data_IF_970673786230
#
_entry.id   IF_970673786230
#
_cell.length_a   1.000
_cell.length_b   1.000
_cell.length_c   1.000
_cell.angle_alpha   90.00
_cell.angle_beta   90.00
_cell.angle_gamma   90.00
#
_symmetry.space_group_name_H-M   'P 1'
#
loop_
_entity.id
_entity.type
_entity.pdbx_description
1 polymer ?
#
# COMPACT_ATOMS: atom_id res chain seq x y z
N UNK A 1 1.06 6.97 -14.61
CA UNK A 1 1.36 6.88 -12.57
C UNK A 1 2.23 5.91 -12.53
N UNK A 2 1.91 4.55 -12.70
CA UNK A 2 3.23 3.23 -12.04
C UNK A 2 3.99 3.45 -12.93
N UNK A 3 4.40 4.13 -14.18
CA UNK A 3 5.37 4.29 -14.87
C UNK A 3 6.69 5.28 -14.55
N UNK A 4 5.53 6.52 -14.26
CA UNK A 4 6.21 7.75 -13.96
C UNK A 4 6.68 7.72 -12.69
N UNK A 5 6.44 7.22 -11.60
CA UNK A 5 6.64 6.65 -10.76
C UNK A 5 8.04 6.20 -10.46
N UNK A 6 8.70 5.20 -11.46
CA UNK A 6 9.43 4.15 -11.65
C UNK A 6 10.44 5.09 -12.27
N UNK A 7 10.34 5.74 -13.24
CA UNK A 7 11.11 6.33 -13.66
C UNK A 7 12.51 7.15 -13.84
N UNK A 8 11.82 8.22 -12.46
CA UNK A 8 13.35 8.57 -11.72
C UNK A 8 14.49 7.80 -11.42
N UNK A 9 14.52 6.64 -10.80
CA UNK A 9 15.15 5.44 -10.27
C UNK A 9 14.70 3.74 -10.99
N UNK A 10 15.04 3.92 -12.09
CA UNK A 10 14.46 3.09 -13.20
C UNK A 10 15.49 1.43 -12.31
N UNK A 11 15.60 1.01 -11.64
CA UNK A 11 16.67 -0.04 -10.25
C UNK A 11 15.47 -1.31 -10.78
N UNK A 12 15.86 -2.46 -10.96
CA UNK A 12 15.59 -3.85 -11.29
C UNK A 12 14.82 -3.78 -10.26
N UNK A 13 15.25 -3.69 -8.74
CA UNK A 13 13.92 -3.87 -7.87
C UNK A 13 12.46 -3.27 -7.80
N UNK A 14 12.66 -1.86 -8.15
CA UNK A 14 11.47 -0.93 -8.55
C UNK A 14 10.38 -1.48 -9.65
N UNK A 15 11.13 -2.30 -10.56
CA UNK A 15 10.28 -2.70 -12.17
C UNK A 15 9.69 -3.67 -11.63
N UNK A 16 10.17 -4.54 -10.26
CA UNK A 16 9.49 -6.11 -10.20
C UNK A 16 7.91 -5.57 -9.76
N UNK A 17 7.91 -4.49 -8.77
CA UNK A 17 6.01 -4.04 -8.80
C UNK A 17 5.75 -2.94 -10.05
N UNK A 18 6.41 -2.44 -10.97
CA UNK A 18 6.22 -1.10 -11.60
C UNK A 18 5.52 -1.76 -12.60
N UNK A 19 7.18 -2.87 -13.54
CA UNK A 19 6.91 -3.12 -14.84
C UNK A 19 7.23 -4.60 -14.99
N UNK A 20 6.54 -5.35 -14.49
CA UNK A 20 6.60 -6.62 -14.18
C UNK A 20 7.18 -7.66 -15.65
N UNK A 21 6.88 -6.86 -16.41
CA UNK A 21 6.23 -7.53 -17.69
C UNK A 21 7.43 -7.19 -18.83
N UNK A 22 8.82 -6.67 -18.40
CA UNK A 22 10.06 -6.46 -18.87
C UNK A 22 10.91 -5.91 -18.38
N UNK A 23 12.05 -6.13 -18.81
CA UNK A 23 13.41 -5.18 -18.15
C UNK A 23 13.60 -3.40 -18.49
N UNK A 24 14.23 -3.21 -17.99
CA UNK A 24 13.68 -1.47 -18.08
C UNK A 24 14.36 -0.84 -19.68
N UNK A 25 13.33 0.01 -19.81
CA UNK A 25 13.61 0.36 -21.12
C UNK A 25 12.77 -0.75 -22.48
N UNK A 26 11.99 -1.71 -22.28
CA UNK A 26 11.76 -2.73 -22.87
C UNK A 26 10.21 -2.45 -22.99
N UNK A 27 9.35 -2.56 -24.13
CA UNK A 27 8.18 -2.59 -24.38
C UNK A 27 7.01 -3.41 -23.48
N UNK A 28 7.73 -4.11 -22.92
CA UNK A 28 6.72 -4.86 -21.64
C UNK A 28 6.96 -4.02 -20.41
N UNK A 29 8.03 -3.37 -20.14
CA UNK A 29 8.59 -2.50 -19.00
C UNK A 29 7.34 -0.86 -19.18
N UNK A 30 6.61 -0.79 -20.87
CA UNK A 30 5.87 0.47 -20.88
C UNK A 30 4.75 0.15 -20.94
N UNK A 31 4.15 -1.04 -20.57
CA UNK A 31 2.58 -1.74 -19.88
C UNK A 31 2.38 -1.65 -18.40
N UNK A 32 3.64 -1.43 -17.70
CA UNK A 32 3.26 -1.04 -15.98
C UNK A 32 3.19 -2.31 -15.52
N UNK A 33 2.13 -1.88 -15.01
CA UNK A 33 1.20 -3.14 -13.93
C UNK A 33 -0.17 -2.74 -15.22
N UNK A 34 -0.26 -4.00 -16.10
CA UNK A 34 -1.35 -4.15 -17.23
C UNK A 34 -1.60 -5.85 -17.40
N UNK A 35 -2.76 -6.02 -18.11
CA UNK A 35 -3.73 -7.19 -18.35
C UNK A 35 -2.69 -8.50 -17.57
N UNK A 36 -1.18 -8.53 -18.78
CA UNK A 36 -1.30 -9.76 -18.26
C UNK A 36 -0.09 -9.90 -16.99
N UNK A 37 -0.08 -8.91 -16.40
CA UNK A 37 0.44 -9.35 -15.17
C UNK A 37 -0.45 -10.03 -14.27
N UNK A 38 -1.48 -10.07 -14.75
CA UNK A 38 -2.88 -11.11 -13.00
C UNK A 38 -3.19 -12.42 -14.54
N UNK A 39 -3.25 -12.07 -16.02
CA UNK A 39 -3.76 -12.79 -16.55
C UNK A 39 -3.03 -13.98 -17.17
N UNK A 40 -1.83 -13.82 -17.08
CA UNK A 40 -0.83 -14.21 -17.88
C UNK A 40 0.31 -15.45 -17.18
N UNK A 41 0.63 -16.20 -17.21
CA UNK A 41 1.83 -16.93 -16.64
C UNK A 41 2.62 -17.81 -17.57
N UNK A 42 3.43 -17.54 -17.42
CA UNK A 42 4.49 -18.49 -18.57
C UNK A 42 3.96 -18.95 -20.05
N UNK A 43 3.78 -17.64 -20.28
CA UNK A 43 2.97 -17.16 -22.06
C UNK A 43 2.03 -17.70 -21.39
N UNK A 44 0.59 -18.74 -20.82
CA UNK A 44 0.05 -18.81 -21.31
C UNK A 44 -1.46 -17.47 -20.19
N UNK A 45 -2.63 -17.99 -20.88
CA UNK A 45 -3.61 -17.13 -20.02
C UNK A 45 -3.72 -17.95 -19.39
N UNK A 46 -3.44 -18.08 -17.98
CA UNK A 46 -4.30 -18.96 -16.93
C UNK A 46 -5.31 -18.20 -16.33
N UNK A 47 -6.28 -17.19 -16.12
CA UNK A 47 -6.74 -16.35 -15.84
C UNK A 47 -7.96 -15.72 -17.17
N UNK A 48 -8.90 -16.56 -17.30
CA UNK A 48 -9.80 -16.20 -18.74
C UNK A 48 -10.16 -14.51 -18.50
N UNK A 49 -10.42 -13.94 -19.50
CA UNK A 49 -10.93 -12.90 -19.60
C UNK A 49 -12.64 -13.34 -19.68
N UNK A 50 -13.42 -13.01 -18.89
CA UNK A 50 -14.87 -13.37 -19.31
C UNK A 50 -15.35 -14.07 -18.49
N UNK A 51 -14.96 -14.87 -17.32
CA UNK A 51 -15.31 -15.32 -16.49
C UNK A 51 -16.01 -14.21 -14.84
N UNK A 52 -17.20 -14.86 -14.87
CA UNK A 52 -17.94 -14.20 -14.39
C UNK A 52 -17.55 -12.94 -12.62
N UNK A 53 -16.91 -13.90 -12.45
CA UNK A 53 -16.41 -13.56 -11.26
C UNK A 53 -14.62 -13.68 -10.81
N UNK A 54 -13.29 -12.92 -10.11
CA UNK A 54 -12.60 -12.71 -9.75
C UNK A 54 -12.29 -13.72 -8.43
N UNK A 55 -13.22 -14.64 -7.65
CA UNK A 55 -13.26 -15.49 -6.83
C UNK A 55 -12.40 -16.00 -6.44
N UNK A 56 -11.81 -16.82 -7.82
CA UNK A 56 -10.64 -17.81 -7.24
C UNK A 56 -9.29 -16.86 -7.70
N UNK A 57 -9.29 -15.97 -7.71
CA UNK A 57 -7.99 -15.06 -7.95
C UNK A 57 -7.40 -15.40 -6.82
N UNK A 58 -5.99 -16.17 -6.74
CA UNK A 58 -4.76 -16.44 -5.56
C UNK A 58 -4.33 -14.80 -5.40
N UNK A 59 -4.95 -14.90 -3.57
CA UNK A 59 -4.38 -13.64 -2.97
C UNK A 59 -2.94 -13.08 -2.98
N UNK A 60 -2.40 -14.92 -3.30
CA UNK A 60 -0.74 -14.59 -3.33
C UNK A 60 -0.35 -13.56 -4.42
N UNK A 61 -1.04 -13.99 -5.66
CA UNK A 61 -0.61 -13.44 -6.85
C UNK A 61 -0.53 -11.24 -6.11
N UNK A 62 -1.47 -11.19 -5.48
CA UNK A 62 -1.53 -9.82 -5.09
C UNK A 62 -0.22 -9.50 -4.08
N UNK A 63 0.32 -10.49 -3.36
CA UNK A 63 1.23 -10.10 -2.42
C UNK A 63 2.98 -9.98 -3.33
N UNK A 64 2.98 -10.56 -4.56
CA UNK A 64 3.93 -10.27 -5.33
C UNK A 64 4.33 -9.03 -5.46
N UNK A 65 3.83 -7.81 -5.63
CA UNK A 65 3.71 -6.55 -5.39
C UNK A 65 3.37 -5.99 -4.33
N UNK A 66 2.77 -6.36 -3.07
CA UNK A 66 2.16 -5.58 -1.99
C UNK A 66 2.41 -6.10 -0.82
N UNK A 67 3.45 -7.02 -1.38
CA UNK A 67 4.18 -7.43 0.09
C UNK A 67 5.89 -7.91 -0.45
N UNK A 68 6.18 -6.69 0.50
CA UNK A 68 8.17 -6.91 0.34
C UNK A 68 9.00 -5.67 1.03
N UNK A 69 10.00 -6.01 1.18
CA UNK A 69 10.68 -5.50 2.09
C UNK A 69 11.56 -4.36 1.42
N UNK A 70 12.03 -3.30 2.36
CA UNK A 70 13.33 -2.45 1.63
C UNK A 70 14.50 -3.47 1.17
N UNK A 71 14.90 -2.91 -0.12
CA UNK A 71 15.66 -3.49 -0.62
C UNK A 71 17.20 -3.25 -0.23
N UNK A 72 18.38 -4.35 -0.41
CA UNK A 72 19.30 -4.63 0.27
C UNK A 72 20.00 -3.15 -0.61
N UNK A 73 21.21 -2.83 -0.54
CA UNK A 73 22.58 -1.70 -0.35
C UNK A 73 22.47 -2.18 -2.41
N UNK A 74 22.86 -3.62 -2.42
CA UNK A 74 23.07 -4.12 -3.78
C UNK A 74 22.25 -4.07 -4.47
N UNK A 75 20.64 -4.23 -4.29
CA UNK A 75 19.56 -3.83 -4.79
C UNK A 75 18.87 -2.04 -5.15
N UNK A 76 19.22 -1.46 -4.38
CA UNK A 76 19.07 -0.05 -4.08
C UNK A 76 20.14 0.35 -3.51
N UNK A 77 21.23 1.57 -4.21
CA UNK A 77 22.71 1.90 -3.49
C UNK A 77 21.92 3.07 -2.49
N UNK A 78 20.96 3.86 -2.79
CA UNK A 78 20.06 4.80 -1.81
C UNK A 78 19.38 3.74 -0.55
N UNK A 79 19.24 2.63 -0.52
CA UNK A 79 18.85 2.34 0.68
C UNK A 79 18.81 2.79 1.68
N UNK A 80 17.93 3.60 2.97
CA UNK A 80 18.15 3.65 4.31
C UNK A 80 17.56 3.27 5.11
N UNK A 81 17.24 1.71 4.80
CA UNK A 81 16.81 1.41 6.27
C UNK A 81 16.60 -0.05 6.28
N UNK A 82 16.79 -0.57 7.08
CA UNK A 82 16.70 -2.15 7.40
C UNK A 82 16.14 -3.41 6.25
N UNK A 83 17.29 -4.01 5.81
CA UNK A 83 16.44 -4.68 4.79
C UNK A 83 15.37 -6.02 5.42
N UNK A 84 15.44 -6.37 6.47
CA UNK A 84 14.44 -7.26 7.57
C UNK A 84 13.19 -6.48 7.61
N UNK A 85 12.96 -4.89 7.40
CA UNK A 85 11.49 -4.33 7.80
C UNK A 85 10.99 -4.12 6.56
N UNK A 86 9.83 -4.38 6.61
CA UNK A 86 8.83 -4.61 5.29
C UNK A 86 8.69 -2.47 4.77
N UNK A 87 8.97 -2.90 3.41
CA UNK A 87 8.27 -1.81 3.11
C UNK A 87 6.87 -1.57 2.61
N UNK A 88 6.34 -2.13 2.16
CA UNK A 88 4.63 -2.72 2.24
C UNK A 88 4.66 -4.41 2.67
N UNK A 89 3.47 -4.34 3.82
CA UNK A 89 2.96 -5.71 4.38
C UNK A 89 1.57 -5.45 4.26
N UNK A 90 0.95 -5.25 2.96
CA UNK A 90 -0.26 -5.32 2.99
C UNK A 90 -0.88 -6.50 2.82
N UNK A 91 -0.37 -7.55 2.45
CA UNK A 91 -1.09 -9.08 2.60
C UNK A 91 -0.88 -9.46 3.89
N UNK A 92 -0.16 -9.34 4.54
CA UNK A 92 0.19 -9.56 6.29
C UNK A 92 -1.07 -9.38 6.62
N UNK A 93 -1.34 -7.76 7.06
CA UNK A 93 -2.13 -7.05 7.49
C UNK A 93 -3.46 -7.56 7.03
N UNK A 94 -3.61 -7.93 5.49
CA UNK A 94 -4.62 -8.35 5.08
C UNK A 94 -4.88 -9.91 5.92
N UNK A 95 -4.03 -10.80 5.83
CA UNK A 95 -4.07 -12.45 6.63
C UNK A 95 -4.04 -12.23 7.97
N UNK A 96 -3.91 -11.33 8.99
CA UNK A 96 -4.49 -10.95 10.12
C UNK A 96 -5.58 -10.48 10.39
N UNK A 97 -6.45 -9.98 9.27
CA UNK A 97 -7.45 -9.08 9.63
C UNK A 97 -8.81 -9.98 9.75
N UNK A 98 -9.90 -9.83 10.21
CA UNK A 98 -11.30 -10.31 10.15
C UNK A 98 -11.71 -10.59 8.41
N UNK A 99 -11.58 -9.97 7.65
CA UNK A 99 -11.64 -10.47 5.80
C UNK A 99 -10.92 -11.53 6.05
N UNK A 100 -9.71 -11.97 6.09
CA UNK A 100 -9.04 -13.38 5.90
C UNK A 100 -9.88 -14.41 6.44
N UNK A 101 -9.80 -13.82 7.93
CA UNK A 101 -10.74 -14.90 8.55
C UNK A 101 -12.10 -15.42 7.96
N UNK A 102 -12.89 -13.99 7.33
CA UNK A 102 -14.31 -14.39 7.15
C UNK A 102 -14.55 -15.35 5.35
N UNK A 103 -12.87 -15.66 4.81
CA UNK A 103 -12.66 -15.59 3.62
C UNK A 103 -12.72 -14.69 2.31
N UNK A 104 -12.47 -13.47 2.88
CA UNK A 104 -12.74 -12.37 2.26
C UNK A 104 -11.16 -11.74 1.23
N UNK A 105 -10.90 -12.23 -0.19
CA UNK A 105 -10.17 -11.89 -0.65
C UNK A 105 -9.87 -10.15 -1.04
N UNK A 106 -8.90 -9.70 -1.44
CA UNK A 106 -8.38 -8.55 -2.20
C UNK A 106 -9.24 -8.05 -3.36
N UNK A 107 -10.06 -9.10 -3.94
CA UNK A 107 -10.39 -8.85 -5.22
C UNK A 107 -12.07 -8.52 -4.79
N UNK A 108 -12.04 -9.28 -3.57
CA UNK A 108 -14.02 -8.78 -3.44
C UNK A 108 -14.06 -7.43 -3.50
N UNK A 109 -13.57 -6.72 -2.07
CA UNK A 109 -13.45 -4.98 -2.41
C UNK A 109 -13.09 -4.36 -3.07
N UNK A 110 -11.39 -4.61 -3.66
CA UNK A 110 -11.30 -4.08 -5.25
C UNK A 110 -11.56 -4.08 -6.89
N UNK A 111 -11.80 -5.62 -6.66
CA UNK A 111 -12.63 -5.71 -8.17
C UNK A 111 -14.35 -6.23 -8.13
N UNK A 112 -14.76 -5.37 -7.40
CA UNK A 112 -16.11 -6.20 -7.39
C UNK A 112 -17.17 -5.93 -8.69
N UNK A 113 -17.46 -7.46 -8.40
CA UNK A 113 -18.22 -7.74 -9.68
C UNK A 113 -17.13 -7.72 -10.74
N UNK A 114 -16.00 -7.37 -10.59
CA UNK A 114 -14.91 -8.05 -11.78
C UNK A 114 -14.27 -7.03 -12.37
N UNK A 115 -14.77 -5.61 -11.75
CA UNK A 115 -14.49 -4.41 -12.35
C UNK A 115 -13.19 -4.12 -12.05
N UNK A 116 -11.67 -3.30 -12.84
CA UNK A 116 -10.60 -2.92 -13.10
C UNK A 116 -10.56 -1.64 -13.09
N UNK A 117 -11.07 -0.99 -11.95
CA UNK A 117 -11.38 0.48 -11.59
C UNK A 117 -10.19 0.75 -10.60
N UNK A 118 -9.86 -0.38 -9.75
CA UNK A 118 -9.23 -0.32 -9.06
C UNK A 118 -9.17 1.29 -7.92
N UNK A 119 -10.32 1.40 -7.22
CA UNK A 119 -10.37 2.30 -5.99
C UNK A 119 -9.32 2.24 -4.86
N UNK A 120 -7.75 2.71 -4.76
CA UNK A 120 -6.84 2.84 -4.04
C UNK A 120 -5.49 3.29 -3.66
N UNK A 121 -5.54 4.22 -4.48
CA UNK A 121 -4.50 5.71 -3.71
C UNK A 121 -4.72 7.13 -3.30
N UNK A 122 -5.81 7.54 -4.12
CA UNK A 122 -6.12 9.30 -3.65
C UNK A 122 -7.76 9.37 -3.75
N UNK A 123 -7.85 8.61 -2.53
CA UNK A 123 -9.37 8.75 -2.05
C UNK A 123 -8.96 8.42 -0.33
N UNK A 124 -9.15 9.66 0.40
CA UNK A 124 -8.91 9.02 1.75
C UNK A 124 -10.08 8.02 2.22
N UNK A 125 -9.52 7.19 3.15
CA UNK A 125 -9.98 6.04 3.56
C UNK A 125 -11.30 6.66 4.22
N UNK A 126 -12.73 5.59 3.93
CA UNK A 126 -13.88 6.46 4.38
C UNK A 126 -13.75 6.41 6.35
N UNK A 127 -13.10 7.35 7.13
CA UNK A 127 -13.13 7.13 8.40
C UNK A 127 -14.38 7.96 8.45
N UNK A 128 -14.68 7.76 10.32
CA UNK A 128 -15.68 8.46 11.01
C UNK A 128 -14.55 8.69 12.05
N UNK A 129 -14.66 9.96 12.34
CA UNK A 129 -13.81 11.11 13.03
C UNK A 129 -14.96 11.16 14.25
N UNK A 130 -14.76 10.69 15.57
CA UNK A 130 -15.13 11.24 16.62
C UNK A 130 -14.48 11.99 17.87
N UNK A 131 -15.19 13.23 18.45
CA UNK A 131 -14.29 13.67 19.18
C UNK A 131 -14.98 14.47 20.43
N UNK A 132 -14.56 13.42 21.61
CA UNK A 132 -14.96 13.90 22.92
C UNK A 132 -14.00 14.56 23.82
N UNK A 133 -14.95 15.55 24.52
CA UNK A 133 -14.19 16.25 25.77
C UNK A 133 -14.21 15.25 26.41
N UNK A 134 -12.53 15.08 27.03
CA UNK A 134 -12.56 14.23 28.43
C UNK A 134 -12.92 15.05 29.55
N UNK A 135 -11.94 16.39 29.67
CA UNK A 135 -12.01 17.45 30.23
C UNK A 135 -11.97 18.82 29.76
N UNK A 136 -11.53 19.74 30.88
CA UNK A 136 -11.53 21.10 30.65
C UNK A 136 -10.09 21.11 29.88
N UNK A 137 -9.38 20.39 29.78
CA UNK A 137 -8.26 20.20 28.97
C UNK A 137 -7.48 19.00 27.83
N UNK A 138 -8.76 18.12 27.96
CA UNK A 138 -8.80 17.11 27.20
C UNK A 138 -9.24 16.82 25.88
N UNK A 139 -9.23 16.56 25.20
CA UNK A 139 -9.91 15.73 24.28
C UNK A 139 -9.35 14.47 23.35
N UNK A 140 -10.00 13.57 23.73
CA UNK A 140 -10.14 12.32 22.71
C UNK A 140 -10.54 12.51 21.38
N UNK A 141 -10.05 11.72 20.47
CA UNK A 141 -10.07 11.64 19.02
C UNK A 141 -9.91 10.16 18.87
N UNK A 142 -11.40 9.49 18.28
CA UNK A 142 -11.72 8.04 17.87
C UNK A 142 -11.68 8.38 16.56
N UNK A 143 -10.91 7.37 15.88
CA UNK A 143 -11.05 7.19 14.16
C UNK A 143 -11.35 5.51 14.05
N UNK A 144 -12.28 5.52 13.20
CA UNK A 144 -13.22 4.38 12.90
C UNK A 144 -13.17 3.63 11.41
N UNK A 145 -12.98 3.21 10.99
CA UNK A 145 -12.99 3.13 9.10
C UNK A 145 -13.90 2.42 9.11
N UNK A 146 -15.27 3.45 8.17
CA UNK A 146 -16.44 3.00 8.12
C UNK A 146 -17.22 2.08 7.10
N UNK A 147 -16.16 1.28 6.47
CA UNK A 147 -16.52 0.18 5.90
C UNK A 147 -15.57 -1.13 6.41
N UNK A 148 -15.37 -2.12 5.86
CA UNK A 148 -15.21 -3.60 6.07
C UNK A 148 -13.68 -3.02 5.54
N UNK A 149 -12.59 -2.75 6.14
CA UNK A 149 -11.30 -2.55 5.53
C UNK A 149 -10.54 -4.37 5.84
N UNK A 150 -10.26 -4.18 4.89
CA UNK A 150 -9.99 -6.09 5.38
C UNK A 150 -7.48 -5.99 5.28
N UNK A 151 -7.77 -4.63 6.04
CA UNK A 151 -5.70 -4.42 5.71
C UNK A 151 -6.00 -3.23 7.04
N UNK A 152 -4.35 -2.84 7.53
CA UNK A 152 -4.61 -1.84 8.09
C UNK A 152 -5.08 -0.19 7.54
N UNK A 153 -4.84 0.78 8.30
CA UNK A 153 -5.54 2.14 7.16
C UNK A 153 -4.74 3.31 8.04
N UNK A 154 -3.35 3.95 7.36
CA UNK A 154 -3.40 3.59 6.01
C UNK A 154 -2.50 2.06 5.69
N UNK A 155 -2.83 1.56 5.10
CA UNK A 155 -1.86 0.38 4.30
C UNK A 155 -1.18 0.84 3.00
N UNK A 156 0.04 0.14 2.67
CA UNK A 156 0.93 0.38 1.52
C UNK A 156 2.56 1.32 1.87
N UNK A 157 2.58 1.47 1.26
CA UNK A 157 4.18 1.91 1.55
C UNK A 157 4.28 2.76 2.82
N UNK A 158 5.74 3.09 3.29
CA UNK A 158 5.93 3.54 4.58
C UNK A 158 5.85 5.23 4.82
N UNK A 159 5.66 5.97 3.50
CA UNK A 159 5.42 7.41 3.32
C UNK A 159 3.72 7.60 3.39
N UNK A 160 2.93 6.69 3.21
CA UNK A 160 1.59 7.08 4.02
C UNK A 160 1.54 7.06 5.75
N UNK A 161 0.57 8.48 5.91
CA UNK A 161 0.22 8.35 7.31
C UNK A 161 -1.45 9.09 7.29
N UNK A 162 -1.93 8.83 8.58
CA UNK A 162 -2.80 9.64 8.92
C UNK A 162 -2.64 10.80 10.09
N UNK A 163 -2.95 11.72 9.54
CA UNK A 163 -2.64 13.47 9.27
C UNK A 163 -3.82 13.50 10.73
N UNK A 164 -3.42 13.90 11.59
CA UNK A 164 -4.78 14.88 12.57
C UNK A 164 -4.28 15.73 13.26
N UNK A 165 -5.05 16.86 12.69
CA UNK A 165 -4.90 18.05 12.88
C UNK A 165 -6.31 18.91 13.75
N UNK A 166 -6.07 19.44 15.15
CA UNK A 166 -6.72 19.50 15.98
C UNK A 166 -6.53 21.39 16.54
N UNK A 167 -7.41 22.39 15.90
CA UNK A 167 -6.87 23.50 15.94
C UNK A 167 -8.44 24.17 17.01
N UNK A 168 -8.28 24.95 18.27
CA UNK A 168 -9.20 25.74 18.85
C UNK A 168 -9.12 27.13 18.59
N UNK A 169 -10.23 26.69 17.44
CA UNK A 169 -10.89 28.47 16.95
C UNK A 169 -10.99 29.56 17.51
N UNK A 170 -11.37 29.59 18.76
CA UNK A 170 -11.48 30.89 20.06
C UNK A 170 -10.31 31.43 21.05
N UNK A 171 -9.11 30.57 20.82
CA UNK A 171 -8.49 30.83 21.60
C UNK A 171 -6.56 31.14 21.06
N UNK A 172 -7.23 31.37 20.17
CA UNK A 172 -5.43 31.51 19.49
C UNK A 172 -4.21 31.29 18.83
N UNK A 173 -4.68 29.83 19.64
CA UNK A 173 -3.39 28.57 19.69
C UNK A 173 -3.23 28.42 18.67
N UNK A 174 -1.74 27.90 18.36
CA UNK A 174 -1.33 27.18 17.17
C UNK A 174 -2.12 25.48 17.24
N UNK A 175 -2.47 25.07 15.95
CA UNK A 175 -2.85 24.20 16.25
C UNK A 175 -1.86 23.10 16.26
N UNK A 176 -2.63 21.82 17.41
CA UNK A 176 -1.84 20.46 17.52
C UNK A 176 -1.92 19.49 16.85
N UNK A 177 -0.98 19.64 15.71
CA UNK A 177 -0.62 18.33 14.90
C UNK A 177 -0.23 16.76 15.48
N UNK A 178 -1.10 15.84 15.12
CA UNK A 178 -0.38 14.32 15.23
C UNK A 178 -0.30 13.47 14.09
N UNK A 179 0.56 12.93 14.24
CA UNK A 179 0.46 11.59 12.74
C UNK A 179 0.52 10.54 13.29
N UNK A 180 -0.33 9.58 12.82
CA UNK A 180 -0.14 8.19 12.43
C UNK A 180 0.52 7.81 11.45
N UNK A 181 1.87 7.01 11.76
CA UNK A 181 2.15 6.34 10.79
C UNK A 181 3.10 5.19 11.03
N UNK A 182 3.26 3.96 10.70
CA UNK A 182 4.50 3.01 10.56
C UNK A 182 6.00 3.33 11.41
N UNK A 183 6.67 3.05 12.01
CA UNK A 183 7.71 3.57 12.53
C UNK A 183 8.79 2.19 12.28
N UNK A 184 10.00 3.08 11.50
CA UNK A 184 10.97 2.11 11.37
C UNK A 184 12.37 2.71 11.96
N UNK A 185 13.25 1.53 12.39
CA UNK A 185 14.33 1.77 12.08
C UNK A 185 15.35 2.21 11.05
N UNK A 186 16.48 3.47 11.03
CA UNK A 186 17.25 3.66 10.29
C UNK A 186 18.27 3.25 10.15
N UNK A 187 19.32 2.01 9.58
CA UNK A 187 20.32 2.01 9.28
C UNK A 187 21.34 3.26 9.11
N UNK A 188 22.00 3.60 10.33
CA UNK A 188 23.40 4.26 10.34
C UNK A 188 24.32 3.38 9.15
N UNK A 189 24.43 4.01 7.72
CA UNK A 189 25.83 3.74 6.91
C UNK A 189 26.51 3.80 7.80
N UNK A 190 27.61 3.19 8.12
CA UNK A 190 28.71 3.21 8.39
C UNK A 190 29.84 4.01 6.65
N UNK A 191 29.81 4.93 6.87
CA UNK A 191 30.19 6.13 5.55
C UNK A 191 31.33 5.78 5.83
N UNK A 192 32.81 4.70 5.61
CA UNK A 192 33.97 4.52 4.94
C UNK A 192 34.24 5.33 3.85
N UNK A 193 35.25 6.56 4.10
CA UNK A 193 36.01 7.10 3.43
C UNK A 193 36.10 7.67 2.06
#
# INVERSE_FOLDING_TARGET
>A
MFRDEWLPEALPFCADCHAPQGAPGSDGARQAVGCVSCHVEADAVVRAVGAPTHADVDRALCATCHQFHFPTLAQAPRSAFEPSMWLQATYDEWEQSAAAREGQGCVDCHMPRGAHTWSSGHQPPPLRVTARRASATRLTLELEARAHVGHAVPTGDVFRALVVEVEARDGGGAPITRMLRRRFAGHRGTGGR
#
